data_IF_104408025685
#
_entry.id   IF_104408025685
#
_cell.length_a   1.000
_cell.length_b   1.000
_cell.length_c   1.000
_cell.angle_alpha   90.00
_cell.angle_beta   90.00
_cell.angle_gamma   90.00
#
_symmetry.space_group_name_H-M   'P 1'
#
loop_
_entity.id
_entity.type
_entity.pdbx_description
1 polymer ?
#
# COMPACT_ATOMS: atom_id res chain seq x y z
N UNK A 1 -7.04 -3.71 14.67
CA UNK A 1 -6.85 -2.83 13.97
C UNK A 1 -6.05 -1.49 14.38
N UNK A 2 -4.62 -1.83 14.53
CA UNK A 2 -4.02 -0.65 15.51
C UNK A 2 -4.00 0.74 14.44
N UNK A 3 -4.76 1.80 15.08
CA UNK A 3 -4.54 3.25 14.68
C UNK A 3 -3.51 4.02 14.98
N UNK A 4 -2.44 3.66 15.89
CA UNK A 4 -1.24 4.06 16.11
C UNK A 4 -0.50 4.12 14.92
N UNK A 5 -0.79 3.00 14.34
CA UNK A 5 0.64 2.65 12.88
C UNK A 5 0.06 3.47 11.63
N UNK A 6 -0.88 4.28 11.36
CA UNK A 6 -1.18 5.52 10.58
C UNK A 6 -0.39 6.50 10.44
N UNK A 7 -0.61 7.18 11.88
CA UNK A 7 -0.22 8.98 12.56
C UNK A 7 1.63 8.79 12.39
N UNK A 8 2.14 7.30 12.98
CA UNK A 8 3.78 7.35 12.40
C UNK A 8 4.43 7.27 10.86
N UNK A 9 3.30 6.82 9.79
CA UNK A 9 3.76 6.63 8.65
C UNK A 9 3.86 7.68 7.59
N UNK A 10 2.68 8.76 8.58
CA UNK A 10 2.63 10.18 7.96
C UNK A 10 3.27 10.70 8.13
N UNK A 11 4.20 11.05 9.41
CA UNK A 11 5.49 11.91 10.01
C UNK A 11 6.62 11.66 9.37
N UNK A 12 6.89 10.24 8.73
CA UNK A 12 7.55 10.12 8.25
C UNK A 12 8.00 10.79 6.71
N UNK A 13 6.83 11.87 5.98
CA UNK A 13 6.68 12.23 5.13
C UNK A 13 7.09 13.80 5.42
N UNK A 14 7.37 14.46 6.43
CA UNK A 14 7.61 15.78 6.89
C UNK A 14 8.82 15.46 7.81
N UNK A 15 9.94 16.30 7.14
CA UNK A 15 11.19 16.33 7.58
C UNK A 15 11.38 17.78 7.64
N UNK A 16 11.66 18.49 8.95
CA UNK A 16 11.95 19.30 9.40
C UNK A 16 13.23 19.69 10.44
N UNK A 17 13.87 20.55 10.24
CA UNK A 17 14.89 20.72 11.58
C UNK A 17 14.65 21.40 12.54
N UNK A 18 15.78 21.01 13.41
CA UNK A 18 16.15 21.45 14.48
C UNK A 18 15.63 23.50 15.22
N UNK A 19 15.56 23.59 16.51
CA UNK A 19 15.68 24.78 16.73
C UNK A 19 16.42 24.28 18.57
N UNK A 20 17.25 24.60 19.24
CA UNK A 20 17.69 25.05 20.81
C UNK A 20 16.71 24.52 21.76
N UNK A 21 17.06 23.85 22.82
CA UNK A 21 16.79 24.07 23.91
C UNK A 21 16.89 25.44 24.72
N UNK A 22 16.14 25.94 25.28
CA UNK A 22 16.66 27.25 26.79
C UNK A 22 15.62 25.64 27.99
N UNK A 23 16.79 26.20 28.62
CA UNK A 23 16.44 25.60 30.41
C UNK A 23 15.36 25.74 30.74
N UNK A 24 14.26 25.31 31.83
CA UNK A 24 13.75 25.26 32.62
C UNK A 24 14.17 26.39 33.74
N UNK A 25 13.27 27.23 34.34
CA UNK A 25 13.41 27.79 35.66
C UNK A 25 12.53 26.89 36.46
N UNK A 26 12.68 26.24 37.73
CA UNK A 26 11.94 25.95 38.60
C UNK A 26 10.59 26.37 38.87
N UNK A 27 9.20 25.96 39.21
CA UNK A 27 8.61 26.45 40.46
C UNK A 27 8.33 25.33 41.86
N UNK A 28 8.46 25.54 42.96
CA UNK A 28 7.86 25.24 43.95
C UNK A 28 6.79 24.48 44.30
N UNK A 29 7.37 23.56 45.17
CA UNK A 29 5.83 22.71 46.22
C UNK A 29 5.05 23.45 46.71
N UNK A 30 3.57 23.46 46.73
CA UNK A 30 2.82 22.93 48.17
C UNK A 30 1.66 22.50 47.63
N UNK A 31 0.99 21.31 48.80
CA UNK A 31 0.25 20.66 48.22
C UNK A 31 -1.32 21.44 48.93
N UNK A 32 -2.74 21.02 48.45
CA UNK A 32 -3.82 20.76 49.13
C UNK A 32 -4.91 21.22 48.41
N UNK A 33 -5.87 20.52 48.20
CA UNK A 33 -7.65 20.35 48.75
C UNK A 33 -8.43 19.45 47.53
N UNK A 34 -8.87 18.58 48.19
CA UNK A 34 -9.68 17.63 48.03
C UNK A 34 -11.46 18.73 47.36
N UNK A 35 -12.08 18.46 46.37
CA UNK A 35 -13.47 18.51 46.25
C UNK A 35 -13.96 17.69 45.21
N UNK A 36 -14.95 16.61 45.12
CA UNK A 36 -15.93 16.12 44.50
C UNK A 36 -17.10 17.20 43.84
N UNK A 37 -17.06 17.14 42.65
CA UNK A 37 -18.42 17.62 41.73
C UNK A 37 -18.38 16.75 40.30
N UNK A 38 -19.31 16.22 39.80
CA UNK A 38 -19.78 15.55 38.86
C UNK A 38 -21.16 16.04 38.22
N UNK A 39 -21.61 16.13 36.64
CA UNK A 39 -20.42 16.17 35.72
C UNK A 39 -21.14 17.66 34.65
N UNK A 40 -20.37 18.47 33.64
CA UNK A 40 -20.49 19.43 33.37
C UNK A 40 -20.24 19.12 31.93
N UNK A 41 -21.39 18.47 31.05
CA UNK A 41 -21.63 18.33 29.64
C UNK A 41 -20.74 19.53 28.70
N UNK A 42 -19.60 18.97 28.52
CA UNK A 42 -18.89 20.17 27.27
C UNK A 42 -18.54 19.44 26.06
N UNK A 43 -19.47 20.71 25.16
CA UNK A 43 -19.68 20.17 23.68
C UNK A 43 -18.06 20.08 23.00
N UNK A 44 -18.13 19.22 21.97
CA UNK A 44 -17.16 18.48 21.21
C UNK A 44 -15.97 20.00 21.01
N UNK A 45 -15.09 19.50 21.16
CA UNK A 45 -14.07 20.57 20.66
C UNK A 45 -13.50 20.05 19.25
N UNK A 46 -13.92 20.77 18.41
CA UNK A 46 -13.35 20.76 16.73
C UNK A 46 -11.86 20.38 16.88
N UNK A 47 -10.96 19.87 16.19
CA UNK A 47 -9.52 19.75 16.48
C UNK A 47 -9.33 21.24 15.71
N UNK A 48 -8.46 21.95 16.34
CA UNK A 48 -7.99 23.02 15.96
C UNK A 48 -6.84 23.24 15.48
N UNK A 49 -7.26 23.19 13.78
CA UNK A 49 -6.01 23.50 12.56
C UNK A 49 -4.62 23.65 13.43
N UNK A 50 -3.39 23.59 13.80
CA UNK A 50 -2.56 24.17 14.07
C UNK A 50 -1.42 24.49 12.92
N UNK A 51 -1.89 25.56 12.14
CA UNK A 51 -1.49 26.17 10.98
C UNK A 51 -0.05 26.57 11.11
N UNK A 52 1.14 25.96 11.01
CA UNK A 52 2.30 26.31 10.64
C UNK A 52 2.44 26.72 9.09
N UNK A 53 3.09 27.86 9.05
CA UNK A 53 3.39 28.31 7.89
C UNK A 53 4.77 27.57 6.95
N UNK A 54 4.53 27.31 5.57
CA UNK A 54 5.05 27.73 4.83
C UNK A 54 6.13 26.51 4.29
N UNK A 55 5.64 25.41 4.48
CA UNK A 55 6.56 24.16 3.26
C UNK A 55 5.61 23.24 1.76
N UNK A 56 5.31 23.24 1.18
CA UNK A 56 4.52 22.97 -0.07
C UNK A 56 3.99 21.46 0.51
N UNK A 57 2.90 21.48 1.47
CA UNK A 57 2.06 19.97 1.48
C UNK A 57 2.09 19.52 0.63
N UNK A 58 2.58 18.27 0.22
CA UNK A 58 2.33 17.19 -0.99
C UNK A 58 0.64 17.21 -1.33
N UNK A 59 -0.36 18.02 -1.83
CA UNK A 59 -1.16 18.19 -2.28
C UNK A 59 -1.30 16.41 -3.08
N UNK A 60 -2.33 15.69 -2.86
CA UNK A 60 -2.63 14.24 -3.74
C UNK A 60 -2.57 15.43 -5.40
N UNK A 61 -1.97 14.40 -6.09
CA UNK A 61 -2.18 15.00 -7.55
C UNK A 61 -3.55 15.11 -8.03
N UNK A 62 -3.73 16.14 -8.22
CA UNK A 62 -4.77 16.16 -9.11
C UNK A 62 -5.10 15.29 -10.81
N UNK A 63 -6.11 14.81 -10.59
CA UNK A 63 -6.06 13.84 -11.53
C UNK A 63 -7.65 14.24 -12.44
N UNK A 64 -7.84 14.32 -13.65
CA UNK A 64 -8.79 14.04 -14.45
C UNK A 64 -9.37 12.92 -13.74
N UNK A 65 -11.22 12.84 -13.45
CA UNK A 65 -11.92 12.19 -13.59
C UNK A 65 -11.45 11.13 -14.43
N UNK A 66 -11.19 9.67 -14.22
CA UNK A 66 -10.90 8.85 -15.20
C UNK A 66 -12.22 8.70 -16.42
N UNK A 67 -12.31 8.41 -17.77
CA UNK A 67 -13.53 8.19 -18.47
C UNK A 67 -14.12 6.84 -17.91
N UNK A 68 -15.09 6.76 -17.25
CA UNK A 68 -15.49 6.02 -16.58
C UNK A 68 -16.05 5.05 -17.90
N UNK A 69 -15.03 3.46 -17.85
CA UNK A 69 -15.57 2.28 -17.84
C UNK A 69 -16.07 2.03 -16.95
N UNK A 70 -17.86 1.49 -17.45
CA UNK A 70 -18.55 1.20 -16.42
C UNK A 70 -18.04 -0.31 -15.26
N UNK A 71 -18.22 -0.62 -14.40
CA UNK A 71 -17.52 -1.23 -13.66
C UNK A 71 -18.42 -3.05 -14.45
N UNK A 72 -18.56 -2.65 -16.17
CA UNK A 72 -18.99 -4.05 -17.07
C UNK A 72 -18.06 -3.88 -17.97
N UNK A 73 -17.51 -5.33 -17.73
CA UNK A 73 -16.61 -5.63 -19.26
C UNK A 73 -14.96 -5.39 -19.32
N UNK A 74 -14.14 -5.33 -18.32
CA UNK A 74 -12.78 -6.00 -18.69
C UNK A 74 -13.65 -7.41 -18.83
N UNK A 75 -13.55 -8.72 -20.04
CA UNK A 75 -13.35 -9.03 -20.42
C UNK A 75 -12.69 -10.39 -20.76
N UNK A 76 -11.94 -11.29 -20.29
CA UNK A 76 -10.92 -12.29 -20.75
C UNK A 76 -11.28 -13.23 -21.75
N UNK A 77 -10.49 -13.17 -22.72
CA UNK A 77 -10.96 -14.53 -23.57
C UNK A 77 -9.73 -15.58 -23.57
N UNK A 78 -10.79 -16.53 -22.59
CA UNK A 78 -9.83 -17.96 -22.21
C UNK A 78 -10.49 -18.95 -23.19
N UNK A 79 -9.42 -19.57 -23.29
CA UNK A 79 -9.30 -21.06 -24.16
C UNK A 79 -9.41 -21.82 -23.73
N UNK A 80 -10.53 -22.65 -23.48
CA UNK A 80 -11.06 -23.83 -23.26
C UNK A 80 -10.30 -25.28 -22.88
N UNK A 81 -9.11 -25.81 -22.16
CA UNK A 81 -8.24 -26.74 -22.01
C UNK A 81 -8.61 -28.25 -21.73
N UNK A 82 -8.48 -29.27 -22.27
CA UNK A 82 -8.70 -30.22 -22.14
C UNK A 82 -9.32 -30.73 -20.84
N UNK A 83 -10.40 -30.88 -20.47
CA UNK A 83 -11.15 -31.41 -18.74
C UNK A 83 -11.48 -30.25 -18.37
N UNK A 84 -11.40 -29.21 -18.59
CA UNK A 84 -12.30 -27.96 -18.18
C UNK A 84 -13.57 -27.91 -18.17
N UNK A 85 -14.42 -27.94 -17.08
CA UNK A 85 -16.04 -27.64 -16.84
C UNK A 85 -15.97 -25.93 -16.71
N UNK A 86 -17.64 -25.64 -16.99
CA UNK A 86 -17.99 -24.36 -16.41
C UNK A 86 -17.20 -23.96 -14.87
N UNK A 87 -17.65 -24.71 -13.88
CA UNK A 87 -17.06 -24.75 -12.50
C UNK A 87 -15.86 -24.43 -12.02
N UNK A 88 -15.33 -24.88 -12.82
CA UNK A 88 -13.50 -25.24 -12.49
C UNK A 88 -13.00 -24.15 -13.27
N UNK A 89 -13.66 -23.62 -14.60
CA UNK A 89 -13.08 -22.26 -14.87
C UNK A 89 -13.20 -20.93 -14.71
N UNK A 90 -14.58 -21.49 -13.78
CA UNK A 90 -14.96 -20.15 -13.49
C UNK A 90 -14.32 -20.24 -11.65
N UNK A 91 -14.33 -21.25 -10.85
CA UNK A 91 -13.36 -21.03 -10.25
C UNK A 91 -11.86 -20.51 -10.31
N UNK A 92 -11.52 -20.88 -11.25
CA UNK A 92 -10.23 -20.56 -11.41
C UNK A 92 -10.32 -19.16 -11.49
N UNK A 93 -11.00 -18.62 -12.16
CA UNK A 93 -11.41 -16.90 -12.68
C UNK A 93 -11.97 -16.27 -11.36
N UNK A 94 -12.46 -17.13 -10.63
CA UNK A 94 -12.76 -16.08 -9.22
C UNK A 94 -14.49 -16.01 -9.68
N UNK A 95 -14.65 -16.20 -10.08
CA UNK A 95 -16.41 -15.88 -11.14
C UNK A 95 -17.63 -16.79 -10.41
N UNK A 96 -18.45 -16.40 -10.21
CA UNK A 96 -19.85 -16.94 -10.57
C UNK A 96 -20.01 -18.01 -11.86
N UNK A 97 -20.25 -19.05 -11.71
CA UNK A 97 -20.55 -19.98 -12.88
C UNK A 97 -21.61 -19.19 -13.26
N UNK A 98 -22.82 -18.87 -13.27
CA UNK A 98 -24.14 -18.15 -13.35
C UNK A 98 -23.63 -16.71 -14.20
N UNK A 99 -22.53 -16.49 -13.55
CA UNK A 99 -21.69 -14.69 -14.90
C UNK A 99 -21.29 -15.28 -15.49
N UNK A 100 -20.19 -16.58 -15.39
CA UNK A 100 -20.09 -17.07 -16.66
C UNK A 100 -20.48 -17.18 -17.96
N UNK A 101 -22.02 -18.18 -17.64
CA UNK A 101 -22.90 -18.55 -18.52
C UNK A 101 -23.36 -17.24 -18.90
N UNK A 102 -23.78 -16.43 -18.24
CA UNK A 102 -24.60 -15.02 -18.55
C UNK A 102 -24.06 -14.10 -19.70
N UNK A 103 -22.11 -14.30 -19.56
CA UNK A 103 -21.32 -13.68 -20.44
C UNK A 103 -21.09 -14.20 -21.80
N UNK A 104 -21.47 -15.69 -21.81
CA UNK A 104 -21.51 -16.77 -23.02
C UNK A 104 -22.58 -16.82 -23.64
N UNK A 105 -23.80 -16.81 -22.66
CA UNK A 105 -25.21 -17.20 -23.86
C UNK A 105 -25.26 -18.50 -23.20
N UNK A 106 -24.64 -19.16 -22.41
CA UNK A 106 -24.89 -20.49 -22.33
C UNK A 106 -26.14 -20.92 -20.68
N UNK A 107 -27.07 -22.01 -21.60
CA UNK A 107 -27.95 -21.50 -20.46
C UNK A 107 -27.98 -23.25 -19.39
N UNK A 108 -27.07 -23.77 -19.92
CA UNK A 108 -27.28 -25.11 -19.02
C UNK A 108 -25.75 -25.34 -18.45
N UNK A 109 -25.77 -25.60 -17.14
CA UNK A 109 -24.63 -25.65 -16.41
C UNK A 109 -23.67 -26.87 -16.22
N UNK A 110 -24.61 -27.88 -17.12
CA UNK A 110 -23.59 -29.10 -17.86
C UNK A 110 -23.54 -28.92 -19.54
N UNK A 111 -23.42 -27.80 -19.30
CA UNK A 111 -22.46 -27.67 -21.19
C UNK A 111 -21.42 -28.39 -21.11
N UNK A 112 -21.53 -29.44 -22.37
CA UNK A 112 -19.75 -29.64 -23.02
C UNK A 112 -19.45 -28.62 -23.19
N UNK A 113 -18.34 -28.33 -22.79
CA UNK A 113 -17.17 -27.24 -23.16
C UNK A 113 -16.18 -28.29 -23.93
N UNK A 114 -15.78 -27.84 -25.34
CA UNK A 114 -14.94 -27.89 -26.40
C UNK A 114 -13.81 -27.68 -26.40
N UNK A 115 -12.65 -28.43 -26.16
CA UNK A 115 -11.39 -27.82 -25.96
C UNK A 115 -11.23 -26.74 -27.42
N UNK A 116 -10.38 -25.63 -27.41
CA UNK A 116 -9.94 -24.70 -28.04
C UNK A 116 -11.27 -23.51 -28.33
N UNK A 117 -12.36 -23.75 -27.32
CA UNK A 117 -13.69 -23.19 -27.19
C UNK A 117 -12.90 -21.40 -26.15
N UNK A 118 -13.45 -20.26 -27.23
CA UNK A 118 -13.25 -19.43 -26.78
C UNK A 118 -14.20 -18.69 -25.84
N UNK A 119 -14.17 -19.19 -24.18
CA UNK A 119 -14.93 -17.98 -23.51
C UNK A 119 -14.76 -17.03 -22.36
N UNK A 120 -15.36 -15.74 -22.93
CA UNK A 120 -15.83 -14.68 -22.35
C UNK A 120 -15.44 -14.94 -20.51
N UNK A 121 -14.61 -14.41 -20.33
CA UNK A 121 -14.69 -14.21 -18.67
C UNK A 121 -14.67 -12.84 -18.31
N UNK A 122 -16.13 -12.71 -17.72
CA UNK A 122 -16.48 -11.39 -17.03
C UNK A 122 -15.47 -10.97 -15.96
N UNK A 123 -14.71 -9.78 -15.86
CA UNK A 123 -14.48 -8.98 -14.44
C UNK A 123 -15.07 -7.72 -14.16
N UNK A 124 -16.37 -8.56 -13.29
CA UNK A 124 -17.21 -7.46 -12.70
C UNK A 124 -16.54 -7.67 -11.00
N UNK A 125 -16.45 -6.00 -11.00
CA UNK A 125 -16.01 -5.59 -9.27
C UNK A 125 -17.52 -5.96 -8.14
N UNK A 126 -16.69 -6.68 -7.01
CA UNK A 126 -18.02 -6.87 -6.69
C UNK A 126 -18.48 -5.96 -5.07
N UNK A 127 -17.13 -4.92 -5.46
CA UNK A 127 -17.31 -3.79 -4.22
C UNK A 127 -16.46 -2.81 -5.14
N UNK A 128 -16.80 -1.43 -4.68
CA UNK A 128 -15.63 -0.44 -5.02
C UNK A 128 -15.30 0.02 -3.94
N UNK A 129 -13.67 0.19 -4.31
CA UNK A 129 -12.60 0.43 -3.63
C UNK A 129 -12.83 1.76 -3.42
N UNK A 130 -12.07 2.74 -2.05
CA UNK A 130 -12.42 3.73 -1.54
C UNK A 130 -11.90 4.90 -3.10
N UNK A 131 -12.42 5.90 -3.07
CA UNK A 131 -11.90 7.15 -3.68
C UNK A 131 -11.00 7.95 -3.22
N UNK A 132 -10.03 7.80 -1.68
CA UNK A 132 -9.61 8.82 -1.17
C UNK A 132 -8.16 8.55 -2.07
N UNK A 133 -7.67 9.90 -2.38
CA UNK A 133 -5.77 10.29 -2.41
C UNK A 133 -4.92 10.03 -1.40
N UNK A 134 -4.47 9.21 -1.28
CA UNK A 134 -3.91 8.42 -0.20
C UNK A 134 -1.85 9.16 -0.65
N UNK A 135 -1.39 9.18 -2.08
CA UNK A 135 -0.52 10.08 -2.12
C UNK A 135 -0.32 10.75 -3.59
N UNK A 136 0.18 11.56 -3.57
CA UNK A 136 0.41 12.18 -4.71
C UNK A 136 1.53 11.55 -5.95
N UNK A 137 1.85 11.49 -6.93
CA UNK A 137 1.84 10.57 -7.98
C UNK A 137 3.79 10.76 -7.69
N UNK A 138 3.92 12.16 -7.47
CA UNK A 138 4.93 12.53 -7.51
C UNK A 138 6.13 11.57 -5.62
N UNK A 139 5.43 11.58 -5.15
CA UNK A 139 5.85 10.36 -3.79
C UNK A 139 5.93 9.16 -4.00
N UNK A 140 5.48 8.47 -5.14
CA UNK A 140 5.88 7.01 -5.52
C UNK A 140 7.05 6.60 -6.22
N UNK A 141 7.19 8.07 -7.11
CA UNK A 141 8.12 8.05 -8.15
C UNK A 141 9.66 8.47 -7.86
N UNK A 142 10.74 7.96 -8.11
CA UNK A 142 11.92 8.49 -7.66
C UNK A 142 11.91 9.53 -8.63
N UNK A 143 12.17 10.82 -7.62
CA UNK A 143 12.41 11.96 -8.97
C UNK A 143 13.35 13.32 -7.61
N UNK A 144 12.55 14.15 -8.69
CA UNK A 144 13.10 15.81 -8.12
C UNK A 144 12.34 15.83 -6.54
N UNK A 145 11.45 15.19 -6.09
CA UNK A 145 10.98 15.27 -4.66
C UNK A 145 11.91 14.36 -3.63
N UNK A 146 12.74 13.71 -4.26
CA UNK A 146 13.57 12.92 -3.67
C UNK A 146 14.80 13.02 -3.15
N UNK A 147 15.28 14.90 -3.70
CA UNK A 147 16.55 15.25 -3.61
C UNK A 147 17.09 16.06 -2.75
N UNK A 148 17.69 14.94 -2.07
CA UNK A 148 18.40 15.96 -0.59
C UNK A 148 18.03 14.77 0.34
N UNK A 149 16.83 13.74 -0.04
CA UNK A 149 16.91 12.89 1.36
C UNK A 149 18.18 11.58 1.22
N UNK A 150 18.60 11.69 2.12
CA UNK A 150 20.06 10.74 2.65
C UNK A 150 19.57 9.73 3.28
N UNK A 151 19.39 8.45 2.38
CA UNK A 151 18.54 7.56 3.16
C UNK A 151 19.42 6.93 4.55
N UNK A 152 20.72 6.76 3.98
CA UNK A 152 21.81 6.30 5.16
C UNK A 152 21.80 7.02 6.33
N UNK A 153 21.57 8.40 6.61
CA UNK A 153 21.62 9.31 7.34
C UNK A 153 20.08 9.26 8.02
N UNK A 154 18.86 8.88 7.32
CA UNK A 154 17.90 9.18 7.87
C UNK A 154 16.90 7.20 8.93
N UNK A 155 18.02 6.78 7.99
CA UNK A 155 17.87 5.10 8.85
C UNK A 155 18.84 5.24 9.70
N UNK A 156 20.12 5.92 10.10
CA UNK A 156 20.74 5.94 11.30
C UNK A 156 20.06 6.91 12.15
N UNK A 157 19.76 7.67 11.86
CA UNK A 157 18.86 8.64 12.52
C UNK A 157 17.55 8.18 13.42
N UNK A 158 16.88 7.26 13.01
CA UNK A 158 15.65 6.61 13.20
C UNK A 158 15.89 5.26 14.30
N UNK A 159 17.28 4.90 13.84
CA UNK A 159 17.93 3.67 14.84
C UNK A 159 17.29 2.64 15.16
N UNK A 160 16.25 2.13 14.13
CA UNK A 160 15.73 0.73 14.42
C UNK A 160 16.25 -0.29 13.76
N UNK A 161 15.76 -1.43 13.78
CA UNK A 161 16.39 -2.52 13.32
C UNK A 161 17.09 -2.26 12.24
N UNK A 162 16.66 -1.75 11.10
CA UNK A 162 17.07 -1.69 9.59
C UNK A 162 18.32 -1.02 9.97
N UNK A 163 18.88 -0.28 10.55
CA UNK A 163 20.25 0.80 11.30
C UNK A 163 21.30 -0.33 10.66
N UNK A 164 21.13 -1.48 12.07
CA UNK A 164 21.48 -2.54 12.05
C UNK A 164 21.51 -3.61 11.12
N UNK A 165 20.80 -4.04 10.42
CA UNK A 165 20.38 -4.84 9.45
C UNK A 165 21.43 -4.86 8.53
N UNK A 166 21.77 -6.27 7.59
CA UNK A 166 22.83 -6.46 6.58
C UNK A 166 22.49 -7.64 5.87
N UNK A 167 22.15 -7.71 5.24
CA UNK A 167 21.87 -9.28 4.17
C UNK A 167 22.60 -9.40 2.61
N UNK A 168 22.92 -10.48 2.22
CA UNK A 168 23.84 -10.77 1.06
C UNK A 168 22.87 -10.56 0.05
N UNK A 169 22.97 -9.59 -1.06
CA UNK A 169 21.78 -9.05 -1.98
C UNK A 169 22.82 -9.10 -3.53
N UNK A 170 22.77 -9.83 -4.37
CA UNK A 170 23.29 -10.20 -5.67
C UNK A 170 24.86 -10.38 -5.31
N UNK A 171 25.30 -11.62 -4.39
CA UNK A 171 26.54 -11.74 -3.73
C UNK A 171 27.30 -10.47 -3.03
N UNK A 172 27.16 -9.44 -2.53
CA UNK A 172 27.64 -8.36 -2.00
C UNK A 172 26.73 -8.27 -0.59
N UNK A 173 27.28 -8.46 0.37
CA UNK A 173 26.96 -8.26 1.79
C UNK A 173 26.51 -6.50 1.86
N UNK A 174 25.41 -6.13 1.65
CA UNK A 174 24.75 -4.65 2.01
C UNK A 174 24.11 -4.58 3.20
N UNK A 175 24.05 -3.06 3.68
CA UNK A 175 23.33 -2.80 4.76
C UNK A 175 21.95 -2.23 4.57
N UNK A 176 21.06 -2.21 5.25
CA UNK A 176 20.15 -2.29 5.36
C UNK A 176 19.37 -0.59 4.47
N UNK A 177 20.08 0.45 4.75
CA UNK A 177 20.04 1.40 4.13
C UNK A 177 20.42 1.25 2.45
N UNK A 178 21.70 0.83 2.21
CA UNK A 178 22.19 0.14 0.73
C UNK A 178 21.19 -0.68 0.27
N UNK A 179 20.35 -1.41 0.63
CA UNK A 179 19.26 -2.19 0.44
C UNK A 179 18.46 -1.53 -0.40
N UNK A 180 17.54 -0.21 0.43
CA UNK A 180 16.57 0.51 0.16
C UNK A 180 16.94 1.75 -0.79
N UNK A 181 18.15 1.86 -1.36
CA UNK A 181 18.99 3.18 -2.30
C UNK A 181 18.98 2.22 -3.26
N UNK A 182 19.84 0.73 -3.55
CA UNK A 182 19.45 -0.08 -4.33
C UNK A 182 18.49 -0.42 -5.07
N UNK A 183 17.27 -0.47 -4.63
CA UNK A 183 16.08 -0.83 -5.23
C UNK A 183 15.39 0.23 -5.22
N UNK A 184 15.61 1.58 -5.10
CA UNK A 184 14.78 2.72 -5.29
C UNK A 184 15.22 3.80 -7.03
N UNK A 185 16.28 2.92 -6.71
CA UNK A 185 17.30 3.93 -8.01
C UNK A 185 17.17 2.51 -9.45
N UNK A 186 16.51 1.36 -8.99
CA UNK A 186 17.18 0.20 -9.92
C UNK A 186 15.37 0.13 -10.49
N UNK A 187 14.36 0.25 -9.46
CA UNK A 187 13.01 0.11 -10.21
C UNK A 187 12.29 1.63 -10.09
N UNK A 188 13.17 2.42 -9.95
CA UNK A 188 12.41 4.12 -10.25
C UNK A 188 11.49 4.73 -8.82
N UNK A 189 11.77 3.80 -7.50
CA UNK A 189 10.24 4.26 -6.86
C UNK A 189 11.08 5.08 -5.79
N UNK A 190 10.31 5.60 -4.86
CA UNK A 190 10.93 6.79 -4.03
C UNK A 190 11.41 5.94 -2.78
N UNK A 191 12.51 6.05 -2.51
CA UNK A 191 13.31 5.93 -1.25
C UNK A 191 12.09 5.82 0.04
N UNK A 192 11.46 6.92 0.17
CA UNK A 192 10.40 7.05 1.51
C UNK A 192 9.68 6.53 1.69
N UNK A 193 8.70 6.35 0.18
CA UNK A 193 7.83 5.47 0.12
C UNK A 193 8.23 3.77 0.58
N UNK A 194 9.63 3.11 0.09
CA UNK A 194 9.99 1.83 0.57
C UNK A 194 9.92 1.90 2.22
N UNK A 195 10.87 3.07 2.87
CA UNK A 195 10.92 2.84 3.92
C UNK A 195 9.78 3.17 4.99
N UNK A 196 8.62 3.72 4.51
CA UNK A 196 7.05 3.92 5.30
C UNK A 196 6.43 2.93 4.92
N UNK A 197 6.26 1.58 3.80
CA UNK A 197 5.94 0.49 3.55
C UNK A 197 6.45 -0.26 4.60
N UNK A 198 8.09 -0.34 4.90
CA UNK A 198 8.49 -1.22 5.86
C UNK A 198 8.33 -0.74 6.90
N UNK A 199 8.14 0.14 7.56
CA UNK A 199 7.93 0.97 8.85
C UNK A 199 6.36 0.68 9.21
N UNK A 200 5.09 0.56 8.24
CA UNK A 200 4.08 0.23 8.53
C UNK A 200 3.71 -1.06 8.55
N UNK A 201 4.69 -2.25 8.01
CA UNK A 201 4.00 -3.63 7.36
C UNK A 201 5.17 -4.10 9.27
N UNK A 202 6.32 -3.84 9.15
CA UNK A 202 7.10 -4.79 10.32
C UNK A 202 7.70 -3.37 11.31
N UNK A 203 7.61 -2.09 11.44
CA UNK A 203 8.00 -1.47 12.09
C UNK A 203 9.65 -0.88 12.07
N UNK A 204 10.48 -1.72 11.11
CA UNK A 204 12.34 -2.04 11.21
C UNK A 204 12.61 -0.51 11.01
N UNK A 205 12.12 0.67 10.58
CA UNK A 205 12.83 1.57 10.62
C UNK A 205 12.91 2.19 12.40
N UNK A 206 11.80 2.12 13.08
CA UNK A 206 12.18 2.94 14.21
C UNK A 206 11.94 2.07 15.35
N UNK A 207 11.85 0.90 15.26
CA UNK A 207 11.50 -0.45 15.91
C UNK A 207 13.07 -1.34 16.35
N UNK A 208 13.89 -0.70 17.33
CA UNK A 208 14.44 -1.94 17.61
C UNK A 208 15.02 -3.72 17.78
N UNK A 209 13.33 -3.86 17.93
CA UNK A 209 13.11 -5.27 18.23
C UNK A 209 12.19 -5.41 17.73
N UNK A 210 12.22 -5.46 16.45
CA UNK A 210 10.73 -5.61 15.59
C UNK A 210 10.02 -6.92 15.90
N UNK A 211 8.62 -7.43 15.75
CA UNK A 211 8.02 -8.81 15.79
C UNK A 211 9.15 -9.50 14.80
N UNK A 212 9.19 -10.90 15.64
CA UNK A 212 9.96 -12.21 15.06
C UNK A 212 9.37 -12.61 13.93
N UNK A 213 7.53 -12.47 13.38
CA UNK A 213 7.46 -13.23 12.60
C UNK A 213 7.51 -11.65 11.17
N UNK A 214 7.78 -10.71 11.36
CA UNK A 214 8.69 -9.78 10.46
C UNK A 214 9.92 -10.06 9.61
N UNK A 215 10.68 -11.02 10.76
CA UNK A 215 11.90 -11.21 10.37
C UNK A 215 12.39 -11.65 8.69
N UNK A 216 11.61 -12.64 8.37
CA UNK A 216 11.50 -13.19 7.24
C UNK A 216 10.86 -12.61 6.19
N UNK A 217 9.32 -11.79 6.44
CA UNK A 217 8.75 -11.00 5.14
C UNK A 217 8.67 -10.20 5.88
N UNK A 218 9.35 -8.89 5.87
CA UNK A 218 9.06 -7.47 6.60
C UNK A 218 8.25 -6.73 6.06
N UNK A 219 7.67 -7.09 4.42
CA UNK A 219 6.75 -6.35 3.50
C UNK A 219 5.36 -7.30 3.86
N UNK A 220 5.17 -8.33 4.25
CA UNK A 220 4.27 -9.44 4.50
C UNK A 220 4.06 -10.47 3.30
N UNK A 221 4.62 -10.61 2.48
CA UNK A 221 4.70 -11.67 1.37
C UNK A 221 5.53 -12.81 1.75
N UNK A 222 4.42 -13.56 2.24
CA UNK A 222 4.98 -15.02 2.34
C UNK A 222 5.04 -15.46 1.28
N UNK A 223 4.47 -15.45 -0.15
CA UNK A 223 4.53 -16.39 -1.50
C UNK A 223 5.69 -16.21 -2.07
N UNK A 224 6.22 -17.50 -3.11
CA UNK A 224 7.07 -17.39 -4.39
C UNK A 224 8.58 -17.00 -3.93
N UNK A 225 8.98 -17.63 -2.57
CA UNK A 225 10.16 -17.09 -1.62
C UNK A 225 10.97 -15.89 -1.85
N UNK A 226 9.99 -14.75 -1.45
CA UNK A 226 10.22 -13.20 -1.44
C UNK A 226 10.76 -13.31 0.03
N UNK A 227 11.97 -14.61 0.72
CA UNK A 227 12.37 -14.22 1.64
C UNK A 227 13.25 -12.80 1.97
N UNK A 228 13.21 -12.47 2.91
CA UNK A 228 14.34 -11.05 3.07
C UNK A 228 14.10 -10.00 2.24
N UNK A 229 15.34 -8.93 2.89
CA UNK A 229 14.51 -7.60 2.66
C UNK A 229 14.89 -7.29 1.50
N UNK A 230 15.86 -7.62 0.70
CA UNK A 230 16.01 -7.07 -0.57
C UNK A 230 14.41 -8.08 -1.95
N UNK A 231 14.57 -8.96 -1.65
CA UNK A 231 13.55 -9.55 -2.34
C UNK A 231 12.21 -8.91 -1.62
N UNK A 232 11.91 -8.91 -0.77
CA UNK A 232 11.17 -8.16 -0.27
C UNK A 232 10.37 -6.77 -1.00
N UNK A 233 11.65 -6.19 -1.15
CA UNK A 233 11.58 -4.69 -1.17
C UNK A 233 11.66 -4.71 -3.26
N UNK A 234 11.98 -5.83 -3.75
CA UNK A 234 12.45 -6.03 -5.38
C UNK A 234 11.02 -6.14 -5.65
N UNK A 235 10.29 -7.16 -4.78
CA UNK A 235 8.52 -7.34 -5.41
C UNK A 235 7.91 -6.11 -4.76
N UNK A 236 7.79 -5.91 -3.52
CA UNK A 236 7.10 -4.29 -3.72
C UNK A 236 7.67 -3.12 -4.43
N UNK A 237 8.56 -2.93 -5.04
CA UNK A 237 8.59 -1.62 -5.92
C UNK A 237 8.11 -2.40 -7.49
N UNK A 238 8.33 -3.51 -7.66
CA UNK A 238 7.69 -4.36 -9.13
C UNK A 238 6.41 -3.94 -8.74
N UNK A 239 5.57 -4.25 -7.43
CA UNK A 239 4.16 -4.22 -7.45
C UNK A 239 3.67 -2.78 -8.03
N UNK A 240 4.41 -1.62 -7.35
CA UNK A 240 4.24 -0.53 -6.95
C UNK A 240 4.31 -0.03 -8.49
N UNK A 241 5.32 -0.23 -9.15
CA UNK A 241 4.95 0.20 -10.29
C UNK A 241 3.89 -0.24 -11.44
N UNK A 242 3.73 -1.67 -11.29
CA UNK A 242 2.65 -2.55 -11.85
C UNK A 242 1.89 -1.97 -11.77
N UNK A 243 0.96 -1.48 -10.32
CA UNK A 243 0.09 -0.16 -10.28
C UNK A 243 -0.05 0.76 -10.79
N UNK A 244 0.79 1.66 -10.80
CA UNK A 244 1.07 2.94 -11.26
C UNK A 244 0.87 2.78 -12.73
N UNK A 245 1.64 2.56 -13.58
CA UNK A 245 1.45 2.51 -15.02
C UNK A 245 0.04 1.58 -15.49
N UNK A 246 -0.12 0.43 -14.64
CA UNK A 246 -1.08 -0.64 -14.95
C UNK A 246 -2.46 0.59 -14.81
N UNK A 247 -2.81 1.55 -13.51
CA UNK A 247 -3.56 2.65 -14.13
C UNK A 247 -3.73 3.74 -15.08
N UNK A 248 -2.41 4.35 -14.78
CA UNK A 248 -2.27 5.04 -15.98
C UNK A 248 -2.56 5.07 -17.53
N UNK A 249 -2.19 3.92 -18.00
CA UNK A 249 -2.55 2.79 -19.56
C UNK A 249 -3.88 2.58 -19.48
N UNK A 250 -4.59 2.51 -18.36
CA UNK A 250 -6.21 2.40 -18.27
C UNK A 250 -6.29 0.95 -18.08
N UNK A 251 -5.06 0.10 -18.12
CA UNK A 251 -5.22 -1.46 -17.45
C UNK A 251 -5.84 -1.99 -16.16
N UNK A 252 -5.44 -1.19 -15.30
CA UNK A 252 -5.74 -1.11 -13.99
C UNK A 252 -7.19 -0.83 -13.64
N UNK A 253 -8.27 -1.55 -13.33
CA UNK A 253 -9.41 -1.14 -13.10
C UNK A 253 -10.15 -1.88 -11.98
N UNK A 254 -9.32 -2.94 -11.55
CA UNK A 254 -9.83 -3.58 -10.47
C UNK A 254 -9.03 -4.33 -9.78
N UNK A 255 -8.60 -4.87 -8.41
CA UNK A 255 -8.08 -5.19 -7.72
C UNK A 255 -8.58 -6.42 -7.49
N UNK A 256 -7.56 -7.65 -6.96
CA UNK A 256 -8.31 -8.97 -6.62
C UNK A 256 -7.59 -8.63 -5.15
N UNK A 257 -8.15 -9.30 -4.52
CA UNK A 257 -8.26 -8.96 -2.53
C UNK A 257 -7.79 -10.11 -2.29
N UNK A 258 -6.73 -10.42 -1.08
CA UNK A 258 -6.35 -12.02 -0.82
C UNK A 258 -7.66 -12.90 -0.60
N UNK A 259 -9.03 -12.98 -0.44
CA UNK A 259 -9.54 -13.46 0.08
C UNK A 259 -10.84 -13.74 -1.48
N UNK A 260 -9.75 -13.47 -2.57
CA UNK A 260 -10.63 -13.60 -3.62
C UNK A 260 -11.59 -12.35 -4.48
N UNK A 261 -11.62 -11.57 -3.39
CA UNK A 261 -13.06 -10.47 -3.48
C UNK A 261 -12.58 -9.35 -4.27
N UNK A 262 -13.27 -9.25 -5.66
CA UNK A 262 -13.04 -8.28 -6.90
C UNK A 262 -13.42 -6.89 -6.17
N UNK A 263 -12.52 -5.71 -6.02
CA UNK A 263 -12.88 -3.79 -5.61
C UNK A 263 -12.40 -3.46 -7.10
N UNK A 264 -13.47 -2.62 -7.50
CA UNK A 264 -13.28 -1.43 -8.91
C UNK A 264 -12.86 -0.46 -8.30
N UNK A 265 -11.48 -0.33 -8.69
CA UNK A 265 -10.56 1.04 -8.03
C UNK A 265 -11.39 2.24 -8.57
N UNK A 266 -11.79 3.41 -7.80
CA UNK A 266 -12.70 4.69 -7.75
C UNK A 266 -11.73 5.23 -9.23
N UNK A 267 -12.63 5.93 -10.20
CA UNK A 267 -12.19 6.30 -11.32
C UNK A 267 -11.62 7.73 -11.19
N UNK A 268 -12.03 8.49 -9.68
CA UNK A 268 -11.41 9.90 -9.40
C UNK A 268 -9.54 9.47 -8.99
N UNK A 269 -9.30 8.02 -8.60
CA UNK A 269 -7.56 8.12 -7.98
C UNK A 269 -7.00 8.58 -8.95
N UNK A 270 -5.98 9.73 -8.47
CA UNK A 270 -4.65 9.22 -9.16
C UNK A 270 -4.01 7.88 -9.30
N UNK A 271 -2.70 8.16 -9.86
CA UNK A 271 -1.99 6.64 -10.35
C UNK A 271 -0.76 6.32 -8.67
N UNK A 272 -0.09 7.44 -8.28
CA UNK A 272 0.34 6.77 -6.74
C UNK A 272 -0.41 6.16 -5.82
N UNK A 273 -1.85 6.56 -5.67
CA UNK A 273 -2.95 5.99 -4.92
C UNK A 273 -3.35 4.79 -5.49
N UNK A 274 -3.58 4.78 -6.91
CA UNK A 274 -4.16 3.60 -7.19
C UNK A 274 -3.06 2.16 -7.52
N UNK A 275 -1.73 2.53 -7.16
CA UNK A 275 -0.78 1.80 -6.89
C UNK A 275 -0.87 1.18 -5.91
N UNK A 276 -1.07 2.32 -4.32
CA UNK A 276 -1.09 1.74 -2.89
C UNK A 276 -2.21 0.83 -2.76
N UNK A 277 -3.30 0.92 -3.54
CA UNK A 277 -4.51 0.54 -3.36
C UNK A 277 -4.49 -0.96 -3.96
N UNK A 278 -3.63 -1.08 -5.26
CA UNK A 278 -3.60 -2.55 -5.86
C UNK A 278 -2.24 -3.42 -5.04
N UNK A 279 -1.07 -2.49 -4.60
CA UNK A 279 -0.24 -3.16 -3.70
C UNK A 279 -0.48 -3.96 -2.20
N UNK A 280 -1.35 -3.16 -1.76
CA UNK A 280 -2.19 -3.47 -0.47
C UNK A 280 -3.45 -4.57 -0.83
N UNK A 281 -3.96 -4.77 -1.98
CA UNK A 281 -4.71 -6.18 -1.94
C UNK A 281 -3.45 -7.22 -2.26
N UNK A 282 -2.74 -6.89 -2.73
CA UNK A 282 -1.78 -8.35 -2.65
C UNK A 282 -1.37 -8.57 -1.70
N UNK A 283 -1.11 -7.94 -0.10
CA UNK A 283 -0.69 -7.79 0.82
C UNK A 283 -1.76 -8.09 2.05
N UNK A 284 -3.09 -7.68 1.99
CA UNK A 284 -3.95 -8.26 3.03
C UNK A 284 -5.09 -9.01 2.65
N UNK A 285 -5.44 -9.82 3.08
CA UNK A 285 -6.80 -11.08 3.08
C UNK A 285 -7.56 -9.87 3.81
N UNK A 286 -8.53 -9.45 3.47
CA UNK A 286 -9.25 -8.34 4.06
C UNK A 286 -9.47 -8.25 4.96
N UNK A 287 -9.75 -6.76 6.34
CA UNK A 287 -9.48 -6.39 7.31
C UNK A 287 -10.99 -6.72 8.50
#
# INVERSE_FOLDING_TARGET
MKPRRLIIAVALLTGCSILETPSPPSPSVVPGATTTASPTVVIASEPTDVTTPGGPRPTPTPDPLRAHVPPDLAAVTVEVEPGDDLGLIAQRWGIGVDELMAANGIKNLNATLYPGQSLLVPQRATLNGPASKIIPDSELVYGPTTVGFDVAQFVAERGGYLASYTEVAEGVKRSGAELVQLVAERYSVSPRLLLALLEYQSGWVTVRHPDPATMTYPLGRTEGGTEGLFRQFEWAASALNAGFYGWREGALNLVILGDGTRAALSPGLNAGSAALESFFAQVYERA
#
